data_IF_837753223629
#
_entry.id   IF_837753223629
#
_cell.length_a   1.000
_cell.length_b   1.000
_cell.length_c   1.000
_cell.angle_alpha   90.00
_cell.angle_beta   90.00
_cell.angle_gamma   90.00
#
_symmetry.space_group_name_H-M   'P 1'
#
loop_
_entity.id
_entity.type
_entity.pdbx_description
1 polymer ?
#
# COMPACT_ATOMS: atom_id res chain seq x y z
N UNK A 1 10.85 -5.37 -12.10
CA UNK A 1 8.91 -5.35 -12.02
C UNK A 1 8.76 -5.14 -13.04
N UNK A 2 7.57 -6.13 -13.76
CA UNK A 2 7.01 -5.43 -14.74
C UNK A 2 5.95 -4.66 -14.55
N UNK A 3 6.08 -3.33 -15.40
CA UNK A 3 5.59 -2.00 -14.77
C UNK A 3 4.00 -2.43 -14.71
N UNK A 4 3.16 -3.07 -15.75
CA UNK A 4 2.38 -3.38 -16.11
C UNK A 4 1.39 -4.09 -14.47
N UNK A 5 2.50 -5.07 -13.70
CA UNK A 5 2.35 -5.98 -12.13
C UNK A 5 2.28 -4.98 -11.80
N UNK A 6 3.13 -3.96 -11.60
CA UNK A 6 3.05 -2.62 -10.69
C UNK A 6 2.23 -1.63 -10.46
N UNK A 7 1.17 -1.04 -11.39
CA UNK A 7 0.51 -0.49 -11.51
C UNK A 7 -0.97 -1.65 -11.33
N UNK A 8 -1.36 -2.51 -11.52
CA UNK A 8 -2.23 -3.57 -11.00
C UNK A 8 -1.97 -3.69 -9.53
N UNK A 9 -0.80 -4.09 -9.14
CA UNK A 9 -0.77 -3.90 -7.34
C UNK A 9 -0.81 -2.94 -6.66
N UNK A 10 -0.76 -1.60 -7.22
CA UNK A 10 -0.84 -0.12 -6.86
C UNK A 10 -2.65 -0.07 -6.69
N UNK A 11 -3.25 -0.57 -8.05
CA UNK A 11 -4.81 -0.25 -8.00
C UNK A 11 -5.44 -1.24 -7.17
N UNK A 12 -4.80 -2.65 -6.62
CA UNK A 12 -5.22 -3.31 -5.61
C UNK A 12 -5.42 -2.70 -4.52
N UNK A 13 -4.31 -1.94 -4.17
CA UNK A 13 -4.15 -1.48 -2.83
C UNK A 13 -5.09 -0.29 -2.33
N UNK A 14 -5.18 0.98 -3.51
CA UNK A 14 -6.28 1.84 -3.58
C UNK A 14 -7.42 1.32 -3.32
N UNK A 15 -8.03 0.22 -3.91
CA UNK A 15 -8.97 -0.20 -4.06
C UNK A 15 -9.55 -1.09 -2.96
N UNK A 16 -8.74 -1.43 -1.91
CA UNK A 16 -8.34 -1.97 -0.56
C UNK A 16 -8.85 -1.43 0.46
N UNK A 17 -9.08 0.48 0.18
CA UNK A 17 -9.38 1.41 1.16
C UNK A 17 -10.14 1.02 1.77
N UNK A 18 -10.47 1.37 2.65
CA UNK A 18 -12.20 1.24 3.51
C UNK A 18 -12.62 2.14 3.97
N UNK A 19 -13.43 2.29 5.08
CA UNK A 19 -13.63 4.34 5.37
C UNK A 19 -13.34 4.37 6.39
N UNK A 20 -13.53 3.46 7.19
CA UNK A 20 -13.04 3.60 8.70
C UNK A 20 -11.52 3.25 8.99
N UNK A 21 -10.75 3.11 8.38
CA UNK A 21 -8.89 3.40 8.62
C UNK A 21 -8.57 3.58 6.87
N UNK A 22 -7.40 4.77 7.46
CA UNK A 22 -6.84 4.95 6.56
C UNK A 22 -5.65 4.58 6.05
N UNK A 23 -4.97 3.46 7.04
CA UNK A 23 -4.11 2.31 7.24
C UNK A 23 -4.68 0.96 6.57
N UNK A 24 -3.29 0.95 6.10
CA UNK A 24 -3.43 -0.95 5.41
C UNK A 24 -1.83 -1.85 5.61
N UNK A 25 -1.86 -2.69 5.74
CA UNK A 25 -0.73 -3.86 5.31
C UNK A 25 -0.91 -4.18 4.20
N UNK A 26 0.36 -3.66 3.20
CA UNK A 26 0.43 -3.95 1.80
C UNK A 26 0.22 -5.66 1.69
N UNK A 27 0.84 -6.31 2.92
CA UNK A 27 1.40 -7.80 2.43
C UNK A 27 0.22 -8.57 2.49
N UNK A 28 -1.00 -8.27 3.08
CA UNK A 28 -2.49 -8.28 3.40
C UNK A 28 -3.32 -8.10 2.45
N UNK A 29 -3.20 -7.18 1.75
CA UNK A 29 -3.69 -6.86 0.28
C UNK A 29 -3.55 -7.60 -0.96
N UNK A 30 -2.06 -7.51 -0.81
CA UNK A 30 -1.81 -8.42 -2.28
C UNK A 30 -1.60 -9.95 -1.96
N UNK A 31 -2.10 -10.29 -0.69
CA UNK A 31 -1.93 -11.39 -0.43
C UNK A 31 -0.51 -12.13 -0.70
N UNK A 32 0.54 -12.06 -0.33
CA UNK A 32 1.39 -12.51 -0.67
C UNK A 32 2.46 -13.41 0.52
N UNK A 33 3.12 -13.90 0.19
CA UNK A 33 3.96 -14.66 1.25
C UNK A 33 5.22 -14.14 1.29
N UNK A 34 5.73 -14.65 2.45
CA UNK A 34 7.04 -13.88 2.92
C UNK A 34 8.27 -14.10 2.04
N UNK A 35 8.62 -14.96 1.10
CA UNK A 35 9.34 -15.22 -0.09
C UNK A 35 9.16 -13.79 -1.27
N UNK A 36 8.02 -12.86 -0.90
CA UNK A 36 7.56 -11.99 -1.95
C UNK A 36 7.32 -10.90 -0.73
N UNK A 37 8.38 -10.90 0.25
CA UNK A 37 8.43 -9.74 0.98
C UNK A 37 8.68 -8.44 -0.17
N UNK A 38 9.75 -8.76 -0.23
CA UNK A 38 10.78 -7.47 -1.22
C UNK A 38 9.93 -6.92 -2.54
N UNK A 39 8.98 -7.89 -2.99
CA UNK A 39 7.83 -7.25 -3.84
C UNK A 39 6.77 -6.22 -3.19
N UNK A 40 6.03 -6.76 -2.45
CA UNK A 40 5.31 -6.01 -1.76
C UNK A 40 6.04 -4.62 -1.08
N UNK A 41 7.21 -4.73 -0.70
CA UNK A 41 7.61 -3.58 0.05
C UNK A 41 8.12 -2.54 -1.36
N UNK A 42 8.36 -3.26 -2.88
CA UNK A 42 8.38 -2.09 -3.55
C UNK A 42 7.40 -1.41 -4.07
N UNK A 43 6.01 -2.26 -4.12
CA UNK A 43 4.83 -1.71 -4.62
C UNK A 43 4.51 -0.72 -3.59
N UNK A 44 4.73 -0.92 -2.37
CA UNK A 44 4.86 0.30 -1.11
C UNK A 44 5.80 1.79 -1.17
N UNK A 45 7.10 1.44 -1.67
CA UNK A 45 8.06 2.30 -1.88
C UNK A 45 7.48 3.00 -3.27
N UNK A 46 7.06 2.40 -4.07
CA UNK A 46 6.71 3.05 -5.28
C UNK A 46 5.38 4.21 -5.27
N UNK A 47 4.16 3.71 -4.78
CA UNK A 47 3.22 4.19 -3.77
C UNK A 47 3.57 5.53 -3.45
N UNK A 48 4.26 5.71 -2.51
CA UNK A 48 5.18 6.23 -1.26
C UNK A 48 5.70 7.54 -2.39
N UNK A 49 6.96 7.01 -3.10
CA UNK A 49 7.17 8.18 -4.27
C UNK A 49 6.51 8.96 -5.21
N UNK A 50 5.00 8.37 -5.41
CA UNK A 50 3.97 8.93 -6.08
C UNK A 50 2.94 9.20 -5.34
N UNK A 51 3.14 9.57 -4.11
CA UNK A 51 2.50 10.47 -3.09
C UNK A 51 1.46 10.18 -2.97
N UNK A 52 0.80 9.05 -2.93
CA UNK A 52 -0.63 8.09 -2.88
C UNK A 52 -0.79 7.85 -1.55
N UNK A 53 0.17 7.40 -0.49
CA UNK A 53 0.56 6.69 0.69
C UNK A 53 1.78 7.36 0.98
N UNK A 54 1.78 7.28 2.70
CA UNK A 54 2.77 7.30 3.36
C UNK A 54 3.10 5.86 3.76
N UNK A 55 4.38 5.41 3.48
CA UNK A 55 5.02 4.51 4.10
C UNK A 55 5.18 4.93 5.70
N UNK A 56 4.76 4.31 7.11
CA UNK A 56 4.86 3.88 7.69
C UNK A 56 5.72 2.80 9.09
N UNK A 57 5.58 2.20 9.03
CA UNK A 57 6.54 1.00 9.14
C UNK A 57 6.30 -0.75 8.01
N UNK A 58 7.48 -0.96 8.18
CA UNK A 58 8.32 -2.57 7.48
C UNK A 58 8.61 -2.95 8.15
N UNK A 59 8.44 -4.33 8.59
CA UNK A 59 9.08 -5.26 9.40
C UNK A 59 8.82 -6.99 8.44
N UNK A 60 9.86 -7.62 7.86
CA UNK A 60 9.83 -9.06 7.48
C UNK A 60 9.49 -9.68 8.36
N UNK A 61 10.28 -10.39 9.17
CA UNK A 61 10.06 -10.61 10.40
C UNK A 61 8.28 -11.40 11.06
N UNK A 62 7.94 -9.84 11.17
CA UNK A 62 6.27 -9.83 11.20
C UNK A 62 5.25 -9.86 10.06
N UNK A 63 6.05 -10.26 8.77
CA UNK A 63 4.72 -9.78 7.32
C UNK A 63 4.65 -8.88 7.46
N UNK A 64 5.02 -7.47 7.79
CA UNK A 64 4.19 -6.34 7.89
C UNK A 64 4.82 -5.34 6.86
N UNK A 65 3.95 -4.50 6.32
CA UNK A 65 4.11 -3.25 5.75
C UNK A 65 2.97 -1.93 5.75
N UNK A 66 3.26 -1.30 6.81
CA UNK A 66 2.05 -0.55 6.92
C UNK A 66 2.19 0.63 6.17
N UNK A 67 1.21 1.18 5.51
CA UNK A 67 0.96 2.45 4.52
C UNK A 67 -0.01 2.67 5.42
N UNK A 68 -0.23 4.30 5.10
CA UNK A 68 -1.77 5.21 5.54
C UNK A 68 -1.84 6.00 4.23
N UNK A 69 -3.18 6.01 4.02
CA UNK A 69 -2.95 6.66 2.60
C UNK A 69 -2.81 8.42 2.83
N UNK A 70 -2.36 9.04 1.76
CA UNK A 70 -2.43 9.83 1.47
C UNK A 70 -3.66 11.42 1.01
N UNK A 71 -4.42 11.95 2.45
CA UNK A 71 -5.40 12.16 1.85
C UNK A 71 -5.67 13.52 1.13
N UNK A 72 -5.90 12.86 -0.37
CA UNK A 72 -5.83 14.52 -0.96
C UNK A 72 -7.71 14.95 -0.44
N UNK A 73 -7.20 15.81 0.24
CA UNK A 73 -8.79 16.76 0.76
C UNK A 73 -9.96 16.13 1.08
N UNK A 74 -10.18 15.09 2.01
CA UNK A 74 -11.70 15.25 2.68
C UNK A 74 -12.16 16.49 2.34
N UNK A 75 -13.04 16.86 1.24
CA UNK A 75 -13.76 18.32 1.34
C UNK A 75 -15.01 17.55 2.29
N UNK A 76 -15.17 17.91 2.86
CA UNK A 76 -16.19 18.27 3.87
C UNK A 76 -17.58 18.51 3.16
N UNK A 77 -18.53 18.04 2.23
CA UNK A 77 -19.86 18.12 1.48
C UNK A 77 -20.47 18.67 2.81
N UNK A 78 -20.38 20.17 2.89
CA UNK A 78 -21.29 20.66 3.90
C UNK A 78 -22.51 20.54 3.48
#
# INVERSE_FOLDING_TARGET
MDAIKLDSDIMMILHARRSDTDMLNVIEVLNVYPENYQHAFDVALEMDNRNLVKLLYSNFSAGKIIVEFTLLGKTRSV
#
